data_IF_421373834400
#
_entry.id   IF_421373834400
#
_cell.length_a   1.000
_cell.length_b   1.000
_cell.length_c   1.000
_cell.angle_alpha   90.00
_cell.angle_beta   90.00
_cell.angle_gamma   90.00
#
_symmetry.space_group_name_H-M   'P 1'
#
loop_
_entity.id
_entity.type
_entity.pdbx_description
1 polymer ?
#
# COMPACT_ATOMS: atom_id res chain seq x y z
N UNK A 1 8.89 -6.34 -11.05
CA UNK A 1 8.33 -5.69 -10.50
C UNK A 1 6.81 -5.88 -9.49
N UNK A 2 7.89 -5.43 -8.57
CA UNK A 2 7.35 -5.95 -6.93
C UNK A 2 6.48 -4.39 -6.79
N UNK A 3 5.80 -4.01 -6.17
CA UNK A 3 4.92 -2.96 -5.33
C UNK A 3 4.44 -3.11 -4.01
N UNK A 4 5.13 -1.97 -3.24
CA UNK A 4 4.62 -1.36 -2.05
C UNK A 4 3.56 -0.68 -2.07
N UNK A 5 2.42 -0.89 -1.73
CA UNK A 5 0.95 0.22 -1.45
C UNK A 5 1.27 0.85 0.04
N UNK A 6 2.07 1.99 0.29
CA UNK A 6 2.14 2.55 1.52
C UNK A 6 1.02 3.62 2.14
N UNK A 7 0.33 3.06 3.24
CA UNK A 7 -0.94 4.36 3.81
C UNK A 7 0.23 5.47 3.94
N UNK A 8 -0.37 6.65 4.47
CA UNK A 8 0.78 7.97 4.80
C UNK A 8 0.90 7.58 6.44
N UNK A 9 0.13 7.26 6.50
CA UNK A 9 0.57 7.03 8.27
C UNK A 9 -0.25 5.48 8.98
N UNK A 10 0.24 5.02 9.77
CA UNK A 10 -0.40 4.23 10.98
C UNK A 10 -1.41 4.68 11.28
N UNK A 11 -1.76 5.55 11.89
CA UNK A 11 -3.18 6.24 11.87
C UNK A 11 -4.07 6.38 10.83
N UNK A 12 -3.70 6.28 9.96
CA UNK A 12 -4.61 6.52 8.59
C UNK A 12 -5.14 5.42 8.50
N UNK A 13 -4.39 4.33 8.36
CA UNK A 13 -4.33 2.96 8.26
C UNK A 13 -5.14 2.69 9.25
N UNK A 14 -5.32 2.80 10.58
CA UNK A 14 -6.12 2.25 11.55
C UNK A 14 -7.56 3.10 11.06
N UNK A 15 -7.90 4.42 10.34
CA UNK A 15 -9.10 5.07 10.40
C UNK A 15 -9.31 4.27 9.16
N UNK A 16 -8.79 4.03 8.23
CA UNK A 16 -9.56 3.57 7.41
C UNK A 16 -10.08 1.79 7.30
N UNK A 17 -9.30 1.18 8.06
CA UNK A 17 -9.56 -0.38 8.44
C UNK A 17 -11.10 0.05 9.31
N UNK A 18 -11.07 0.91 10.19
CA UNK A 18 -12.24 1.03 11.11
C UNK A 18 -13.69 1.30 10.37
N UNK A 19 -13.50 2.38 9.14
CA UNK A 19 -14.64 3.03 8.34
C UNK A 19 -15.01 1.42 7.35
N UNK A 20 -14.04 0.87 6.91
CA UNK A 20 -14.79 -0.24 6.11
C UNK A 20 -15.61 -1.25 6.91
N UNK A 21 -15.74 -1.24 8.01
CA UNK A 21 -16.49 -2.38 9.02
C UNK A 21 -16.28 -3.85 8.47
N UNK A 22 -15.49 -4.24 7.98
CA UNK A 22 -15.37 -5.92 7.53
C UNK A 22 -14.39 -6.69 8.48
N UNK A 23 -14.17 -5.96 9.35
CA UNK A 23 -13.01 -6.64 10.54
C UNK A 23 -13.33 -6.21 11.92
N UNK A 24 -13.51 -7.48 12.74
CA UNK A 24 -13.11 -7.28 14.60
C UNK A 24 -12.31 -6.33 14.65
N UNK A 25 -12.85 -5.71 15.90
CA UNK A 25 -11.72 -4.56 17.03
C UNK A 25 -10.64 -5.53 17.23
N UNK A 26 -10.46 -6.60 17.33
CA UNK A 26 -8.94 -7.75 17.56
C UNK A 26 -8.75 -7.96 16.19
N UNK A 27 -8.92 -8.00 14.98
CA UNK A 27 -8.62 -8.23 13.72
C UNK A 27 -7.77 -6.88 13.44
N UNK A 28 -8.40 -5.77 13.50
CA UNK A 28 -7.93 -4.32 13.45
C UNK A 28 -6.26 -4.18 14.26
N UNK A 29 -6.67 -4.55 15.58
CA UNK A 29 -5.06 -4.32 16.36
C UNK A 29 -4.65 -5.13 16.05
N UNK A 30 -4.29 -6.15 15.52
CA UNK A 30 -3.54 -7.22 15.15
C UNK A 30 -2.64 -6.84 13.97
N UNK A 31 -3.29 -6.17 13.11
CA UNK A 31 -3.28 -5.80 11.71
C UNK A 31 -2.27 -4.31 12.46
N UNK A 32 -2.38 -3.93 13.30
CA UNK A 32 -1.69 -2.17 13.70
C UNK A 32 -0.70 -2.61 14.56
N UNK A 33 -0.41 -3.11 15.41
CA UNK A 33 0.55 -4.02 15.54
C UNK A 33 2.10 -4.48 14.79
N UNK A 34 0.86 -5.13 13.35
CA UNK A 34 2.02 -5.49 12.92
C UNK A 34 2.68 -4.48 11.30
N UNK A 35 1.82 -3.40 11.30
CA UNK A 35 2.11 -2.26 10.36
C UNK A 35 3.36 -1.62 10.46
N UNK A 36 4.24 -1.77 11.94
CA UNK A 36 5.19 -1.34 11.74
C UNK A 36 6.37 -1.74 11.27
N UNK A 37 6.22 -3.35 11.33
CA UNK A 37 7.22 -4.18 10.78
C UNK A 37 7.27 -4.47 9.07
N UNK A 38 5.60 -4.40 8.79
CA UNK A 38 5.84 -4.62 7.42
C UNK A 38 5.84 -3.55 6.82
N UNK A 39 5.88 -2.12 7.38
CA UNK A 39 6.48 -0.80 6.58
C UNK A 39 7.81 -0.63 6.72
N UNK A 40 8.55 -1.13 7.73
CA UNK A 40 10.31 -1.63 7.25
C UNK A 40 10.29 -2.05 6.25
N UNK A 41 9.89 -2.92 5.79
CA UNK A 41 9.92 -3.61 4.73
C UNK A 41 9.69 -3.25 3.27
N UNK A 42 9.01 -1.84 3.34
CA UNK A 42 8.86 -1.42 1.74
C UNK A 42 10.04 -1.04 1.03
N UNK A 43 11.19 -0.66 1.59
CA UNK A 43 12.20 -0.82 0.55
C UNK A 43 12.73 -2.09 0.03
N UNK A 44 12.78 -3.49 0.48
CA UNK A 44 12.68 -4.38 -0.23
C UNK A 44 12.06 -4.67 -1.50
N UNK A 45 10.88 -3.62 -2.19
CA UNK A 45 10.16 -3.79 -3.52
C UNK A 45 11.20 -2.78 -4.27
N UNK A 46 10.78 -2.95 -5.50
CA UNK A 46 11.07 -2.62 -7.15
C UNK A 46 10.64 -1.17 -6.57
N UNK A 47 9.66 -0.51 -6.35
CA UNK A 47 8.56 1.06 -6.22
C UNK A 47 7.90 0.67 -4.97
N UNK A 48 7.77 2.12 -4.26
CA UNK A 48 6.76 1.82 -3.38
C UNK A 48 5.77 2.95 -3.89
N UNK A 49 4.41 3.03 -4.02
CA UNK A 49 3.13 3.91 -3.82
C UNK A 49 2.37 4.36 -2.85
N UNK A 50 2.54 5.86 -2.52
CA UNK A 50 1.69 6.26 -1.59
C UNK A 50 0.53 6.24 -1.66
N UNK A 51 -0.61 5.92 -0.82
CA UNK A 51 -1.67 5.73 -1.16
C UNK A 51 -2.60 7.06 -0.06
N UNK A 52 -2.21 8.45 -0.21
CA UNK A 52 -2.85 9.45 0.74
C UNK A 52 -4.05 9.78 -0.29
N UNK A 53 -4.28 9.65 -1.65
CA UNK A 53 -5.16 9.97 -2.65
C UNK A 53 -5.33 8.90 -3.68
N UNK A 54 -6.62 7.83 -3.47
CA UNK A 54 -7.04 7.54 -4.05
C UNK A 54 -6.55 7.15 -5.86
N UNK A 55 -6.60 8.84 -6.66
CA UNK A 55 -6.69 8.81 -7.51
C UNK A 55 -5.23 8.86 -8.54
N UNK A 56 -4.82 9.37 -7.33
CA UNK A 56 -3.39 9.44 -7.94
C UNK A 56 -2.29 8.15 -7.38
N UNK A 57 -2.85 7.39 -6.69
CA UNK A 57 -2.15 6.30 -6.62
C UNK A 57 -2.44 4.91 -7.39
N UNK A 58 -3.72 5.04 -8.24
CA UNK A 58 -4.36 4.26 -9.44
C UNK A 58 -3.94 4.38 -10.65
N UNK A 59 -3.10 6.09 -10.69
CA UNK A 59 -2.91 6.60 -12.17
C UNK A 59 -1.18 6.08 -11.88
N UNK A 60 -0.55 6.08 -10.66
CA UNK A 60 0.73 5.88 -10.67
C UNK A 60 0.48 4.10 -10.83
N UNK A 61 0.12 3.62 -10.29
CA UNK A 61 0.11 2.12 -10.59
C UNK A 61 -0.53 1.47 -11.67
N UNK A 62 -1.07 1.81 -12.75
CA UNK A 62 -1.17 2.01 -14.38
C UNK A 62 -0.17 2.33 -15.13
N UNK A 63 0.40 3.74 -14.60
CA UNK A 63 1.31 3.59 -15.35
C UNK A 63 2.77 2.89 -15.12
N UNK A 64 2.73 2.53 -13.88
CA UNK A 64 3.88 1.46 -13.58
C UNK A 64 3.66 0.17 -14.13
N UNK A 65 2.30 -0.49 -14.05
CA UNK A 65 1.88 -1.74 -14.68
C UNK A 65 2.21 -1.43 -16.16
N UNK A 66 2.08 -0.70 -17.01
CA UNK A 66 1.96 -0.52 -17.97
C UNK A 66 3.53 -0.24 -18.90
N UNK A 67 4.36 0.64 -18.20
CA UNK A 67 5.08 0.38 -18.46
C UNK A 67 6.29 -0.97 -18.06
N UNK A 68 6.01 -1.96 -16.92
CA UNK A 68 6.31 -2.83 -16.98
C UNK A 68 6.55 -3.52 -17.95
N UNK A 69 5.09 -3.46 -18.79
CA UNK A 69 4.49 -4.97 -19.60
C UNK A 69 5.46 -4.25 -21.24
N UNK A 70 5.29 -2.53 -21.43
CA UNK A 70 5.60 -2.43 -22.52
C UNK A 70 7.52 -2.31 -22.61
N UNK A 71 7.81 -1.73 -21.41
CA UNK A 71 9.20 -1.96 -21.63
C UNK A 71 10.39 -2.88 -20.88
N UNK A 72 9.88 -3.87 -22.29
CA UNK A 72 10.25 -5.20 -22.69
C UNK A 72 11.43 -5.17 -23.79
N UNK A 73 12.53 -4.40 -23.65
CA UNK A 73 13.40 -4.27 -24.74
C UNK A 73 14.76 -5.07 -24.38
N UNK A 74 15.13 -5.85 -24.57
CA UNK A 74 16.14 -6.62 -24.41
C UNK A 74 15.95 -7.69 -22.82
#
# INVERSE_FOLDING_TARGET
>A
LAVFVKPPSIDELKIRLKKRQTESADKINMRIAKASAELATAPLFDVIIENDNLEKALQEAETLVDNFLHNKTL
#
